data_IF_427287730807
#
_entry.id   IF_427287730807
#
_cell.length_a   1.000
_cell.length_b   1.000
_cell.length_c   1.000
_cell.angle_alpha   90.00
_cell.angle_beta   90.00
_cell.angle_gamma   90.00
#
_symmetry.space_group_name_H-M   'P 1'
#
loop_
_entity.id
_entity.type
_entity.pdbx_description
1 polymer ?
#
# COMPACT_ATOMS: atom_id res chain seq x y z
N UNK A 1 20.81 2.31 24.01
CA UNK A 1 21.01 4.14 23.78
C UNK A 1 21.93 4.06 22.78
N UNK A 2 22.36 3.44 21.84
CA UNK A 2 23.05 3.59 20.80
C UNK A 2 22.70 3.68 19.60
N UNK A 3 21.18 3.29 19.27
CA UNK A 3 20.39 3.48 17.81
C UNK A 3 20.48 4.48 17.28
N UNK A 4 20.19 5.72 18.11
CA UNK A 4 19.50 6.75 17.56
C UNK A 4 20.53 7.77 16.81
N UNK A 5 21.87 7.53 17.27
CA UNK A 5 23.07 8.34 16.83
C UNK A 5 23.33 7.80 14.92
N UNK A 6 22.67 7.23 14.59
CA UNK A 6 23.54 6.90 13.53
C UNK A 6 22.35 7.05 12.23
N UNK A 7 21.19 7.66 12.22
CA UNK A 7 20.05 8.13 11.46
C UNK A 7 20.34 9.78 11.25
N UNK A 8 21.34 10.29 12.13
CA UNK A 8 20.95 11.49 12.32
C UNK A 8 22.62 11.98 11.62
N UNK A 9 23.60 11.49 11.70
CA UNK A 9 24.87 11.71 10.94
C UNK A 9 24.90 11.27 9.09
N UNK A 10 24.14 10.42 8.67
CA UNK A 10 23.70 10.07 7.56
C UNK A 10 23.30 11.28 6.58
N UNK A 11 22.22 11.45 7.35
CA UNK A 11 21.47 12.96 6.57
C UNK A 11 21.72 14.06 6.29
N UNK A 12 22.62 14.42 7.69
CA UNK A 12 24.09 15.26 7.43
C UNK A 12 25.12 15.60 6.30
N UNK A 13 25.46 14.43 6.04
CA UNK A 13 26.42 13.87 5.25
C UNK A 13 26.29 14.04 3.75
N UNK A 14 24.45 13.95 3.32
CA UNK A 14 24.05 14.13 1.73
C UNK A 14 24.06 15.62 1.69
N UNK A 15 23.89 16.58 2.97
CA UNK A 15 23.31 17.56 2.63
C UNK A 15 24.97 18.61 2.47
N UNK A 16 26.03 18.11 2.61
CA UNK A 16 27.35 19.03 2.00
C UNK A 16 27.93 18.41 0.39
N UNK A 17 27.18 18.00 0.22
CA UNK A 17 27.43 17.36 -1.37
C UNK A 17 26.75 17.82 -2.34
N UNK A 18 26.73 19.33 -2.95
CA UNK A 18 26.25 19.90 -3.51
C UNK A 18 26.93 19.21 -5.04
N UNK A 19 26.17 18.52 -5.90
CA UNK A 19 26.74 18.11 -6.96
C UNK A 19 26.86 19.53 -7.59
N UNK A 20 27.56 19.04 -8.72
CA UNK A 20 27.79 20.83 -9.74
C UNK A 20 26.81 20.54 -10.80
N UNK A 21 25.92 21.40 -10.97
CA UNK A 21 25.26 21.34 -12.00
C UNK A 21 25.50 22.22 -13.39
N UNK A 22 25.74 21.13 -14.08
CA UNK A 22 25.86 21.06 -15.81
C UNK A 22 25.36 21.91 -16.46
N UNK A 23 25.50 23.05 -16.47
CA UNK A 23 24.21 24.13 -17.30
C UNK A 23 24.03 23.60 -18.75
N UNK A 24 22.68 24.06 -18.71
CA UNK A 24 21.85 24.02 -19.81
C UNK A 24 20.86 24.81 -19.66
N UNK A 25 20.80 26.04 -20.50
CA UNK A 25 19.91 26.96 -20.29
C UNK A 25 18.12 26.25 -20.54
N UNK A 26 17.32 26.16 -19.35
CA UNK A 26 16.44 25.48 -18.89
C UNK A 26 15.89 26.74 -18.85
N UNK A 27 15.04 27.35 -19.06
CA UNK A 27 14.02 28.72 -18.83
C UNK A 27 13.71 28.25 -17.35
N UNK A 28 13.45 29.21 -16.61
CA UNK A 28 12.95 28.78 -15.32
C UNK A 28 11.13 28.52 -15.68
N UNK A 29 10.99 27.05 -16.42
CA UNK A 29 9.45 26.55 -15.80
C UNK A 29 9.21 26.38 -14.29
N UNK A 30 8.83 27.11 -14.11
CA UNK A 30 8.27 27.02 -12.03
C UNK A 30 7.44 25.46 -12.69
N UNK A 31 7.25 24.71 -11.20
CA UNK A 31 6.64 23.57 -10.76
C UNK A 31 5.11 23.66 -11.01
N UNK A 32 4.33 23.50 -11.34
CA UNK A 32 2.80 23.63 -11.56
C UNK A 32 2.03 22.94 -10.67
N UNK A 33 1.51 23.14 -8.98
CA UNK A 33 1.49 22.55 -8.20
C UNK A 33 -0.19 22.84 -8.32
N UNK A 34 -0.80 21.41 -7.92
CA UNK A 34 -2.37 21.72 -7.42
C UNK A 34 -2.46 21.10 -6.38
N UNK A 35 -3.32 21.94 -5.18
CA UNK A 35 -3.57 21.80 -3.87
C UNK A 35 -4.41 21.52 -3.29
N UNK A 36 -4.92 20.19 -2.78
CA UNK A 36 -6.21 19.33 -2.25
C UNK A 36 -6.03 19.12 -0.46
N UNK A 37 -6.88 20.22 0.21
CA UNK A 37 -7.28 19.69 1.57
C UNK A 37 -8.49 20.62 2.09
N UNK A 38 -9.50 19.75 2.56
CA UNK A 38 -10.39 20.32 2.97
C UNK A 38 -10.51 21.19 4.36
N UNK A 39 -9.11 21.17 5.14
CA UNK A 39 -9.13 22.07 6.16
C UNK A 39 -8.55 23.52 5.34
N UNK A 40 -9.19 24.82 5.18
CA UNK A 40 -8.67 25.76 4.90
C UNK A 40 -7.87 26.17 5.20
N UNK A 41 -7.85 26.56 6.81
CA UNK A 41 -6.24 26.87 7.02
C UNK A 41 -5.01 26.54 6.57
N UNK A 42 -5.22 25.31 6.42
CA UNK A 42 -4.24 24.46 6.04
C UNK A 42 -3.71 24.22 4.40
N UNK A 43 -4.91 24.65 3.76
CA UNK A 43 -4.68 24.53 2.34
C UNK A 43 -4.43 25.71 2.08
N UNK A 44 -4.60 27.03 2.56
CA UNK A 44 -3.92 28.44 2.25
C UNK A 44 -2.44 28.80 2.82
N UNK A 45 -1.98 27.83 3.83
CA UNK A 45 -0.58 28.13 4.44
C UNK A 45 0.28 27.37 3.49
N UNK A 46 -0.61 26.33 2.94
CA UNK A 46 0.45 25.52 1.55
C UNK A 46 0.73 26.27 1.17
N UNK A 47 -0.27 26.93 0.21
CA UNK A 47 -0.42 28.04 -1.01
C UNK A 47 0.49 29.05 -0.41
N UNK A 48 0.60 29.62 0.16
CA UNK A 48 1.46 30.55 0.50
C UNK A 48 3.02 29.99 0.75
N UNK A 49 3.60 29.11 1.10
CA UNK A 49 4.19 28.71 1.45
C UNK A 49 5.22 28.35 -0.35
N UNK A 50 4.10 27.32 -0.92
CA UNK A 50 4.31 27.04 -2.09
C UNK A 50 4.92 28.40 -3.31
N UNK A 51 4.27 29.15 -3.00
CA UNK A 51 4.29 30.43 -3.74
C UNK A 51 5.27 31.58 -3.23
N UNK A 52 5.62 31.05 -2.57
CA UNK A 52 6.72 32.16 -1.80
C UNK A 52 8.31 31.57 -2.55
N UNK A 53 8.52 30.06 -3.09
CA UNK A 53 9.46 29.35 -4.07
C UNK A 53 9.24 30.31 -5.74
N UNK A 54 10.57 31.06 -5.81
CA UNK A 54 11.22 31.13 -6.73
C UNK A 54 10.70 30.42 -8.38
N UNK A 55 10.93 28.73 -7.77
CA UNK A 55 10.82 28.08 -8.71
C UNK A 55 9.73 26.43 -8.51
N UNK A 56 8.39 27.46 -8.06
CA UNK A 56 6.67 26.95 -8.17
C UNK A 56 6.07 28.05 -7.74
N UNK A 57 4.75 27.25 -8.37
CA UNK A 57 3.58 28.18 -8.42
C UNK A 57 1.97 27.25 -8.12
N UNK A 58 1.59 27.65 -7.30
CA UNK A 58 -0.06 26.72 -6.98
C UNK A 58 -0.71 27.31 -8.50
N UNK A 59 -1.23 25.95 -8.98
CA UNK A 59 -1.96 26.40 -10.28
C UNK A 59 -3.89 26.38 -10.02
N UNK A 60 -4.05 25.66 -9.03
CA UNK A 60 -5.59 25.12 -8.61
C UNK A 60 -5.08 25.00 -7.07
N UNK A 61 -6.30 24.90 -6.41
CA UNK A 61 -7.09 24.44 -5.30
C UNK A 61 -8.30 23.61 -4.95
N UNK A 62 -8.23 22.72 -4.28
CA UNK A 62 -9.60 21.71 -4.01
C UNK A 62 -9.84 21.92 -2.28
N UNK A 63 -10.75 21.67 -2.48
CA UNK A 63 -11.56 20.74 -0.65
C UNK A 63 -11.85 19.62 -1.02
N UNK A 64 -12.13 19.10 -2.16
CA UNK A 64 -12.62 17.99 -2.19
C UNK A 64 -12.13 16.59 -3.11
N UNK A 65 -12.02 15.33 -3.27
CA UNK A 65 -11.75 14.43 -3.91
C UNK A 65 -12.16 14.69 -5.39
N UNK A 66 -13.22 15.30 -5.52
CA UNK A 66 -14.10 15.51 -6.42
C UNK A 66 -13.69 16.60 -7.42
N UNK A 67 -13.29 17.91 -6.72
CA UNK A 67 -12.71 19.04 -6.99
C UNK A 67 -11.69 19.01 -7.97
N UNK A 68 -10.66 18.33 -6.97
CA UNK A 68 -8.77 18.21 -7.40
C UNK A 68 -8.97 17.33 -9.08
N UNK A 69 -10.25 16.07 -8.85
CA UNK A 69 -10.21 15.32 -9.93
C UNK A 69 -10.72 16.43 -11.57
N UNK A 70 -11.45 16.74 -11.22
CA UNK A 70 -11.91 18.01 -12.25
C UNK A 70 -10.29 19.31 -12.79
N UNK A 71 -10.14 19.47 -11.51
CA UNK A 71 -9.07 20.73 -12.01
C UNK A 71 -8.00 19.48 -12.58
N UNK A 72 -7.57 18.09 -12.16
CA UNK A 72 -6.25 17.84 -12.70
C UNK A 72 -7.26 17.46 -14.66
N UNK A 73 -8.70 17.24 -14.77
CA UNK A 73 -8.57 17.02 -16.11
C UNK A 73 -8.72 18.38 -16.95
N UNK A 74 -8.56 19.33 -16.13
CA UNK A 74 -8.81 20.82 -16.99
C UNK A 74 -7.89 22.13 -16.87
N UNK A 75 -6.77 21.22 -15.99
CA UNK A 75 -5.39 22.49 -15.82
C UNK A 75 -4.65 21.67 -15.86
N UNK A 76 -3.37 22.46 -16.85
CA UNK A 76 -1.98 21.90 -16.93
C UNK A 76 -1.12 21.67 -15.33
N UNK A 77 -0.49 20.57 -14.97
CA UNK A 77 0.30 20.65 -13.38
C UNK A 77 1.09 19.44 -14.15
N UNK A 78 2.25 19.92 -13.02
CA UNK A 78 3.38 18.86 -13.05
C UNK A 78 3.29 18.02 -12.07
N UNK A 79 2.91 18.34 -10.34
CA UNK A 79 2.57 17.10 -8.99
C UNK A 79 0.86 18.13 -8.52
N UNK A 80 0.64 17.07 -7.76
CA UNK A 80 -0.30 17.26 -6.89
C UNK A 80 -0.06 16.89 -5.61
N UNK A 81 0.07 18.00 -4.18
CA UNK A 81 -0.31 18.09 -2.87
C UNK A 81 -1.81 17.40 -2.34
N UNK A 82 -2.28 16.42 -1.92
CA UNK A 82 -3.38 15.23 -1.63
C UNK A 82 -3.23 15.08 -0.22
N UNK A 83 -4.02 15.92 0.34
CA UNK A 83 -4.59 14.97 1.53
C UNK A 83 -5.14 13.65 1.47
N UNK A 84 -5.28 12.61 2.23
CA UNK A 84 -5.96 11.71 2.41
C UNK A 84 -7.40 11.85 2.77
N UNK A 85 -7.51 12.30 3.79
CA UNK A 85 -8.54 12.70 4.55
C UNK A 85 -9.41 14.28 4.04
N UNK A 86 -10.24 14.15 3.44
CA UNK A 86 -11.27 15.19 3.91
C UNK A 86 -12.66 14.76 3.85
N UNK A 87 -13.24 15.16 2.30
CA UNK A 87 -15.13 15.11 2.81
C UNK A 87 -15.45 13.20 3.30
N UNK A 88 -14.63 12.45 2.85
CA UNK A 88 -14.15 10.82 3.20
C UNK A 88 -12.85 11.03 3.48
N UNK A 89 -13.04 9.46 4.33
CA UNK A 89 -11.46 9.08 5.18
C UNK A 89 -10.82 8.76 4.27
N UNK A 90 -11.06 8.39 2.79
CA UNK A 90 -9.95 8.11 1.85
C UNK A 90 -10.46 8.99 -0.06
N UNK A 91 -10.67 10.04 0.88
CA UNK A 91 -11.76 10.50 -0.84
C UNK A 91 -10.28 11.24 -1.39
N UNK A 92 -9.05 11.47 -0.66
CA UNK A 92 -7.53 11.43 -1.77
C UNK A 92 -6.93 10.92 -2.24
N UNK A 93 -7.00 9.18 -1.72
CA UNK A 93 -6.94 8.08 -2.35
C UNK A 93 -7.57 7.82 -3.70
N UNK A 94 -9.27 7.75 -3.47
CA UNK A 94 -9.79 7.36 -4.62
C UNK A 94 -9.71 8.34 -5.35
N UNK A 95 -9.59 10.10 -5.23
CA UNK A 95 -8.97 11.06 -6.26
C UNK A 95 -7.81 10.59 -7.28
N UNK A 96 -6.61 9.97 -6.62
CA UNK A 96 -6.02 9.45 -6.71
C UNK A 96 -5.55 8.99 -7.67
N UNK A 97 -6.50 7.45 -7.63
CA UNK A 97 -6.63 5.79 -8.23
C UNK A 97 -7.49 6.83 -9.92
N UNK A 98 -8.52 7.83 -9.45
CA UNK A 98 -9.33 8.77 -10.93
C UNK A 98 -8.15 9.28 -11.70
N UNK A 99 -7.35 10.33 -10.97
CA UNK A 99 -6.33 10.88 -11.34
C UNK A 99 -5.91 9.83 -12.66
N UNK A 100 -4.86 8.88 -11.97
CA UNK A 100 -3.76 7.77 -12.52
C UNK A 100 -4.68 7.16 -13.04
N UNK A 101 -6.05 6.78 -13.43
CA UNK A 101 -6.63 6.10 -14.80
C UNK A 101 -6.65 7.18 -16.12
N UNK A 102 -6.50 8.24 -15.45
CA UNK A 102 -6.75 9.31 -17.00
C UNK A 102 -5.28 10.08 -17.22
N UNK A 103 -4.65 9.96 -15.94
CA UNK A 103 -2.79 10.53 -16.38
C UNK A 103 -1.73 9.26 -15.63
N UNK A 104 -1.46 8.49 -16.00
CA UNK A 104 -0.43 7.23 -15.04
C UNK A 104 0.59 8.13 -14.99
N UNK A 105 1.20 9.06 -15.90
CA UNK A 105 2.21 9.45 -14.99
C UNK A 105 2.45 10.65 -14.21
N UNK A 106 0.97 10.79 -13.53
CA UNK A 106 0.82 11.52 -12.54
C UNK A 106 1.63 11.53 -11.40
N UNK A 107 2.11 12.79 -11.09
CA UNK A 107 3.12 12.73 -9.76
C UNK A 107 2.46 13.27 -8.46
N UNK A 108 1.73 12.35 -7.49
CA UNK A 108 0.95 12.50 -6.22
C UNK A 108 1.96 12.49 -4.80
N UNK A 109 2.26 13.71 -4.67
CA UNK A 109 2.32 13.68 -2.91
C UNK A 109 1.25 13.58 -1.89
N UNK A 110 1.05 12.81 -0.91
CA UNK A 110 -0.02 12.49 0.18
C UNK A 110 0.74 13.29 1.25
N UNK A 111 0.08 14.40 1.75
CA UNK A 111 0.11 14.88 2.81
C UNK A 111 -0.93 14.77 3.67
N UNK A 112 -0.74 13.99 5.37
CA UNK A 112 -1.66 13.60 6.30
C UNK A 112 -1.22 13.66 7.23
N UNK A 113 -2.37 13.84 8.30
CA UNK A 113 -2.55 14.37 9.80
C UNK A 113 -1.60 12.89 10.74
N UNK A 114 -2.19 11.69 10.19
CA UNK A 114 -2.45 11.15 10.59
C UNK A 114 -1.52 9.74 10.12
N UNK A 115 -0.57 9.07 10.47
CA UNK A 115 0.15 7.79 10.04
C UNK A 115 -0.01 6.46 10.18
N UNK A 116 -1.09 5.77 9.63
CA UNK A 116 -1.22 3.94 10.36
C UNK A 116 -0.31 3.35 9.12
N UNK A 117 0.11 2.06 8.95
CA UNK A 117 0.71 1.22 7.97
C UNK A 117 -0.40 0.89 6.88
N UNK A 118 -1.50 0.94 7.34
CA UNK A 118 -3.24 0.62 6.39
C UNK A 118 -2.76 1.67 5.66
N UNK A 119 -3.03 3.22 6.01
CA UNK A 119 -3.06 4.52 5.61
C UNK A 119 -1.91 4.63 4.21
N UNK A 120 -0.58 4.16 4.60
CA UNK A 120 0.23 4.16 3.78
C UNK A 120 0.40 2.88 2.83
N UNK A 121 0.05 1.90 3.12
CA UNK A 121 -0.33 0.74 2.10
C UNK A 121 -1.50 1.37 1.04
N UNK A 122 -2.16 1.63 1.27
CA UNK A 122 -3.01 2.20 0.49
C UNK A 122 -3.04 3.18 -0.05
N UNK A 123 -2.31 4.19 0.34
CA UNK A 123 -2.07 5.78 -0.53
C UNK A 123 -0.68 5.40 -1.53
N UNK A 124 0.16 4.30 -0.90
CA UNK A 124 1.32 4.01 -2.09
C UNK A 124 0.36 3.03 -3.19
N UNK A 125 -0.45 2.11 -2.62
CA UNK A 125 -0.95 1.20 -3.70
C UNK A 125 -1.93 1.88 -4.52
N UNK A 126 -2.60 3.01 -4.17
CA UNK A 126 -3.22 4.24 -5.53
C UNK A 126 -1.97 4.61 -5.90
N UNK A 127 -0.57 4.76 -6.47
CA UNK A 127 -0.07 5.36 -6.96
C UNK A 127 0.91 6.30 -6.53
N UNK A 128 0.81 6.67 -5.46
CA UNK A 128 1.48 7.84 -5.04
C UNK A 128 2.26 8.10 -5.46
N UNK A 129 3.84 9.02 -5.69
CA UNK A 129 5.25 8.93 -5.48
C UNK A 129 6.01 9.03 -4.49
N UNK A 130 5.38 9.99 -3.53
CA UNK A 130 5.57 9.94 -2.00
C UNK A 130 4.38 10.20 -1.30
N UNK A 131 4.51 10.67 0.51
CA UNK A 131 4.15 10.31 1.34
C UNK A 131 4.57 11.13 2.62
N UNK A 132 4.12 12.19 2.67
CA UNK A 132 4.29 12.62 4.24
C UNK A 132 3.45 13.03 5.46
N UNK A 133 3.68 13.88 6.40
CA UNK A 133 3.40 13.49 7.58
C UNK A 133 2.83 15.24 7.93
N UNK A 134 1.62 15.56 7.56
CA UNK A 134 1.39 17.11 8.47
C UNK A 134 2.34 17.74 9.24
N UNK A 135 3.25 18.41 9.52
CA UNK A 135 3.47 19.29 10.94
C UNK A 135 4.41 18.76 11.00
N UNK A 136 5.47 18.08 10.23
CA UNK A 136 6.90 18.11 9.10
C UNK A 136 7.68 19.80 8.96
N UNK A 137 8.44 20.26 9.02
CA UNK A 137 9.62 21.30 8.75
C UNK A 137 8.32 21.63 7.03
N UNK A 138 8.75 23.15 6.94
CA UNK A 138 8.34 23.43 5.64
C UNK A 138 9.61 23.43 4.08
N UNK A 139 10.88 22.86 4.92
CA UNK A 139 11.79 22.78 4.34
C UNK A 139 11.77 21.08 3.87
N UNK A 140 11.22 20.50 4.21
CA UNK A 140 10.78 18.68 3.79
C UNK A 140 10.26 18.51 3.24
N UNK A 141 8.98 19.20 3.42
CA UNK A 141 7.64 19.33 1.96
C UNK A 141 8.32 20.19 0.55
N UNK A 142 9.17 21.01 0.77
CA UNK A 142 9.76 21.89 -0.41
C UNK A 142 10.67 20.96 -1.07
N UNK A 143 11.57 19.99 -0.14
CA UNK A 143 12.54 19.32 -0.76
C UNK A 143 12.01 17.89 -1.38
N UNK A 144 10.83 17.39 -0.42
CA UNK A 144 10.27 16.16 -1.31
C UNK A 144 9.52 16.08 -2.58
N UNK A 145 9.08 17.29 -2.62
CA UNK A 145 8.86 17.79 -4.18
C UNK A 145 9.58 18.03 -4.89
N UNK A 146 10.60 18.69 -4.82
CA UNK A 146 12.05 18.76 -5.71
C UNK A 146 12.43 17.57 -6.20
N UNK A 147 12.62 16.57 -5.10
CA UNK A 147 12.99 15.53 -5.91
C UNK A 147 11.87 14.70 -6.33
N UNK A 148 10.96 14.53 -5.90
CA UNK A 148 9.64 13.79 -7.19
C UNK A 148 9.89 14.25 -8.58
N UNK A 149 9.86 15.89 -8.68
CA UNK A 149 10.04 16.21 -10.16
C UNK A 149 11.58 15.92 -10.50
N UNK A 150 12.84 16.15 -9.76
CA UNK A 150 14.09 15.19 -10.37
C UNK A 150 13.85 13.65 -10.80
N UNK A 151 12.46 13.18 -10.78
CA UNK A 151 12.69 11.69 -11.03
C UNK A 151 13.38 10.60 -9.57
N UNK A 152 13.64 11.39 -8.21
CA UNK A 152 14.24 10.44 -7.22
C UNK A 152 13.14 10.82 -5.72
N UNK A 153 11.90 10.40 -6.10
CA UNK A 153 10.83 10.65 -4.89
C UNK A 153 11.92 10.05 -3.42
N UNK A 154 12.17 10.90 -2.15
CA UNK A 154 12.30 10.92 -1.03
C UNK A 154 11.28 9.76 -0.30
N UNK A 155 11.30 8.61 -0.27
CA UNK A 155 10.45 7.38 0.83
C UNK A 155 11.05 7.50 2.16
N UNK A 156 10.28 7.91 2.95
CA UNK A 156 10.91 7.85 4.29
C UNK A 156 10.76 6.25 4.75
N UNK A 157 12.45 5.75 5.19
CA UNK A 157 12.67 4.62 5.87
C UNK A 157 11.31 4.08 6.53
N UNK A 158 10.71 4.80 7.09
CA UNK A 158 9.21 4.03 7.63
C UNK A 158 7.93 3.20 6.65
N UNK A 159 8.04 4.16 5.68
CA UNK A 159 7.14 4.49 4.55
C UNK A 159 7.63 2.81 3.82
N UNK A 160 8.91 3.02 3.43
CA UNK A 160 9.70 1.97 2.55
C UNK A 160 9.59 0.69 3.28
N UNK A 161 10.00 0.53 4.78
CA UNK A 161 10.25 -1.01 5.17
C UNK A 161 8.26 -1.34 5.68
N UNK A 162 7.29 -0.54 6.08
CA UNK A 162 5.96 -0.83 5.57
C UNK A 162 5.69 -1.37 4.30
N UNK A 163 5.84 -0.96 2.80
CA UNK A 163 5.34 -1.23 1.85
C UNK A 163 5.94 -2.42 1.55
N UNK A 164 7.51 -3.07 2.19
CA UNK A 164 8.39 -4.19 2.09
C UNK A 164 7.80 -5.02 2.89
N UNK A 165 7.33 -5.05 4.07
CA UNK A 165 6.56 -5.86 4.48
C UNK A 165 5.02 -6.45 4.24
N UNK A 166 4.25 -5.55 3.80
CA UNK A 166 2.91 -5.75 3.07
C UNK A 166 3.46 -6.93 1.49
N UNK A 167 4.41 -6.00 0.80
CA UNK A 167 4.76 -6.74 -0.71
C UNK A 167 5.30 -8.73 -0.15
N UNK A 168 5.92 -8.46 1.13
CA UNK A 168 6.03 -9.71 1.38
C UNK A 168 5.25 -10.84 1.96
N UNK A 169 4.40 -9.99 2.51
CA UNK A 169 2.92 -10.78 2.76
C UNK A 169 2.28 -11.05 2.31
N UNK A 170 1.63 -10.21 0.78
CA UNK A 170 1.09 -10.25 -0.71
C UNK A 170 1.52 -11.76 -0.97
N UNK A 171 3.24 -11.71 -1.32
CA UNK A 171 3.92 -12.95 -2.02
C UNK A 171 3.91 -13.84 -1.52
N UNK A 172 3.56 -14.62 -0.08
CA UNK A 172 3.23 -15.36 0.73
C UNK A 172 2.19 -15.63 0.45
N UNK A 173 0.95 -14.71 0.58
CA UNK A 173 -0.71 -15.12 0.43
C UNK A 173 -0.40 -15.62 -1.08
N UNK A 174 -0.33 -15.37 -1.90
CA UNK A 174 -0.42 -15.72 -3.54
C UNK A 174 0.15 -17.11 -3.43
N UNK A 175 1.58 -17.24 -3.24
CA UNK A 175 2.21 -18.23 -3.32
C UNK A 175 1.06 -19.34 -2.78
N UNK A 176 0.72 -19.66 -1.71
CA UNK A 176 -0.09 -20.39 -1.10
C UNK A 176 -1.46 -20.65 -1.36
N UNK A 177 -2.50 -19.25 -2.07
CA UNK A 177 -3.31 -19.83 -3.12
C UNK A 177 -2.64 -20.78 -4.07
N UNK A 178 -1.39 -20.08 -5.12
CA UNK A 178 -1.57 -21.08 -6.06
C UNK A 178 -1.08 -22.01 -5.54
N UNK A 179 -0.75 -22.58 -5.01
CA UNK A 179 -0.16 -23.59 -3.94
C UNK A 179 -1.58 -24.36 -3.96
N UNK A 180 -2.38 -24.16 -2.90
CA UNK A 180 -3.77 -24.39 -2.61
C UNK A 180 -4.66 -24.67 -3.92
N UNK A 181 -4.57 -24.20 -5.06
CA UNK A 181 -5.50 -23.87 -6.13
C UNK A 181 -5.10 -25.28 -7.10
N UNK A 182 -3.84 -25.40 -7.43
CA UNK A 182 -3.04 -26.71 -7.98
C UNK A 182 -3.34 -28.29 -6.93
N UNK A 183 -3.75 -28.27 -5.66
CA UNK A 183 -3.90 -29.35 -4.67
C UNK A 183 -5.58 -29.30 -5.00
N UNK A 184 -6.50 -28.32 -4.96
CA UNK A 184 -7.91 -28.76 -4.98
C UNK A 184 -8.15 -29.35 -6.15
N UNK A 185 -7.67 -29.24 -7.56
CA UNK A 185 -7.59 -29.91 -8.70
C UNK A 185 -7.71 -31.33 -8.76
N UNK A 186 -6.93 -31.60 -7.50
CA UNK A 186 -6.16 -33.20 -7.45
C UNK A 186 -7.25 -34.23 -5.98
N UNK A 187 -7.92 -33.11 -5.57
CA UNK A 187 -8.40 -33.32 -4.67
C UNK A 187 -9.99 -34.91 -4.78
N UNK A 188 -10.25 -35.50 -4.53
CA UNK A 188 -10.93 -37.00 -4.89
C UNK A 188 -12.75 -36.36 -4.08
N UNK A 189 -13.58 -36.68 -4.34
CA UNK A 189 -14.72 -36.41 -4.05
C UNK A 189 -14.48 -36.50 -1.68
N UNK A 190 -14.33 -37.81 -2.14
CA UNK A 190 -14.08 -38.17 -0.64
C UNK A 190 -12.83 -37.63 0.54
N UNK A 191 -11.57 -36.61 -0.07
CA UNK A 191 -11.01 -35.74 0.30
C UNK A 191 -11.52 -34.40 0.79
N UNK A 192 -12.70 -33.90 -0.40
CA UNK A 192 -12.99 -32.86 -0.24
C UNK A 192 -14.27 -32.75 0.76
N UNK A 193 -15.11 -34.00 0.76
CA UNK A 193 -15.94 -34.15 1.83
C UNK A 193 -14.89 -34.31 3.12
N UNK A 194 -13.76 -34.72 3.51
CA UNK A 194 -13.21 -34.75 4.26
C UNK A 194 -12.99 -33.10 5.09
N UNK A 195 -11.99 -32.56 4.01
CA UNK A 195 -11.81 -31.33 4.32
C UNK A 195 -13.07 -30.40 5.00
N UNK A 196 -14.51 -30.76 4.04
CA UNK A 196 -15.43 -29.87 4.78
C UNK A 196 -15.99 -30.34 6.17
N UNK A 197 -15.72 -31.61 6.57
CA UNK A 197 -15.54 -32.03 7.80
C UNK A 197 -15.45 -31.21 8.94
N UNK A 198 -13.49 -31.68 8.70
CA UNK A 198 -12.66 -30.93 9.52
C UNK A 198 -12.93 -29.31 9.66
N UNK A 199 -13.10 -28.71 8.36
CA UNK A 199 -13.75 -27.15 8.54
C UNK A 199 -14.68 -26.47 9.54
N UNK A 200 -15.73 -27.61 9.81
CA UNK A 200 -16.88 -27.67 10.70
C UNK A 200 -16.26 -28.43 11.97
N UNK A 201 -15.15 -28.64 12.27
CA UNK A 201 -14.54 -28.29 13.54
C UNK A 201 -14.29 -30.31 13.80
N UNK A 202 -14.71 -31.30 13.30
CA UNK A 202 -14.98 -32.63 13.60
C UNK A 202 -13.88 -33.17 13.56
N UNK A 203 -13.47 -34.27 14.48
CA UNK A 203 -12.03 -34.83 14.88
C UNK A 203 -12.27 -36.10 14.28
N UNK A 204 -11.54 -36.63 13.80
CA UNK A 204 -10.97 -37.77 12.79
C UNK A 204 -11.95 -39.24 13.43
N UNK A 205 -12.30 -39.42 14.70
CA UNK A 205 -13.22 -40.24 15.08
C UNK A 205 -14.18 -40.17 14.62
N UNK A 206 -14.76 -38.94 15.24
CA UNK A 206 -16.25 -38.36 15.03
C UNK A 206 -17.04 -38.63 13.07
N UNK A 207 -15.94 -38.08 12.50
CA UNK A 207 -15.51 -38.22 11.11
C UNK A 207 -15.90 -39.38 10.59
N UNK A 208 -15.18 -40.71 11.40
CA UNK A 208 -15.45 -42.29 11.17
C UNK A 208 -16.40 -42.45 11.35
N UNK A 209 -16.97 -42.55 12.81
CA UNK A 209 -18.42 -42.55 12.86
C UNK A 209 -19.68 -41.85 11.80
N UNK A 210 -19.61 -40.58 11.63
CA UNK A 210 -20.56 -39.89 10.20
C UNK A 210 -20.15 -40.53 8.98
N UNK A 211 -19.37 -40.74 8.36
CA UNK A 211 -18.75 -41.75 7.02
C UNK A 211 -18.89 -43.18 7.29
N UNK A 212 -19.20 -44.00 8.60
CA UNK A 212 -19.82 -45.27 8.91
C UNK A 212 -18.55 -46.23 8.13
N UNK A 213 -16.98 -45.51 8.18
CA UNK A 213 -16.05 -45.79 7.79
C UNK A 213 -15.01 -46.60 9.16
N UNK A 214 -14.13 -47.53 9.31
CA UNK A 214 -13.01 -47.83 10.49
C UNK A 214 -12.64 -46.19 10.72
N UNK A 215 -12.20 -45.77 11.70
CA UNK A 215 -10.97 -45.04 12.26
C UNK A 215 -9.46 -45.24 11.55
N UNK A 216 -9.77 -45.98 11.42
CA UNK A 216 -7.76 -46.48 10.75
C UNK A 216 -8.20 -45.62 8.93
N UNK A 217 -9.15 -45.68 8.46
CA UNK A 217 -9.48 -45.32 7.37
C UNK A 217 -9.61 -44.10 7.32
N UNK A 218 -10.37 -43.48 8.39
CA UNK A 218 -10.30 -41.89 8.15
C UNK A 218 -8.77 -41.15 8.46
N UNK A 219 -7.76 -42.01 9.20
CA UNK A 219 -6.12 -41.80 9.74
C UNK A 219 -5.58 -41.91 7.88
N UNK A 220 -5.56 -42.90 7.72
CA UNK A 220 -4.97 -43.00 5.94
C UNK A 220 -5.41 -42.30 5.16
N UNK A 221 -6.59 -42.06 4.89
CA UNK A 221 -7.34 -40.77 3.99
C UNK A 221 -6.50 -39.13 4.58
N UNK A 222 -6.64 -38.78 6.09
CA UNK A 222 -6.13 -38.00 6.98
C UNK A 222 -4.27 -37.59 6.74
N UNK A 223 -3.58 -38.73 6.33
CA UNK A 223 -2.45 -38.60 6.29
C UNK A 223 -1.83 -38.54 4.80
N UNK A 224 -3.04 -39.38 3.73
CA UNK A 224 -3.03 -38.60 2.28
C UNK A 224 -3.10 -37.10 1.67
N UNK A 225 -4.34 -36.79 2.68
CA UNK A 225 -4.63 -35.24 2.30
C UNK A 225 -2.90 -34.24 2.71
N UNK A 226 -2.70 -34.59 4.18
CA UNK A 226 -1.48 -33.98 5.10
C UNK A 226 -0.42 -34.21 4.21
N UNK A 227 -0.02 -35.11 3.63
CA UNK A 227 0.98 -35.19 2.16
C UNK A 227 0.61 -34.25 0.83
N UNK A 228 -0.69 -33.84 0.91
CA UNK A 228 -0.86 -33.56 -0.72
C UNK A 228 -0.80 -32.07 -0.26
N UNK A 229 -0.75 -31.54 0.85
CA UNK A 229 -0.53 -30.24 1.59
C UNK A 229 0.79 -30.10 1.76
N UNK A 230 1.31 -30.43 2.09
CA UNK A 230 2.85 -31.23 2.98
C UNK A 230 2.19 -30.03 4.33
N UNK A 231 1.03 -30.35 4.85
CA UNK A 231 0.78 -30.14 6.60
C UNK A 231 1.10 -31.54 6.85
N UNK A 232 1.89 -31.01 8.23
CA UNK A 232 1.91 -32.44 9.66
C UNK A 232 0.50 -32.28 10.49
N UNK A 233 -0.40 -31.81 10.45
CA UNK A 233 -1.45 -31.64 11.54
C UNK A 233 -2.68 -30.78 10.41
N UNK A 234 -3.88 -32.07 10.95
CA UNK A 234 -5.16 -30.97 9.89
C UNK A 234 -5.67 -29.77 10.56
N UNK A 235 -5.21 -29.01 11.61
CA UNK A 235 -5.22 -27.58 11.74
C UNK A 235 -4.78 -26.67 10.83
N UNK A 236 -3.61 -26.83 10.49
CA UNK A 236 -2.83 -26.46 9.84
C UNK A 236 -3.32 -26.26 8.26
N UNK A 237 -4.21 -27.17 7.78
CA UNK A 237 -4.90 -27.34 6.74
C UNK A 237 -5.90 -26.37 6.48
N UNK A 238 -6.54 -26.16 7.72
CA UNK A 238 -8.03 -25.67 8.17
C UNK A 238 -7.50 -24.10 8.17
N UNK A 239 -6.58 -23.94 8.74
CA UNK A 239 -5.90 -22.39 9.31
C UNK A 239 -5.49 -21.86 7.55
N UNK A 240 -4.90 -22.70 7.09
CA UNK A 240 -4.79 -22.35 5.32
C UNK A 240 -5.74 -21.86 4.58
N UNK A 241 -6.91 -22.95 4.57
CA UNK A 241 -8.22 -21.94 4.17
C UNK A 241 -9.25 -21.28 4.76
N UNK A 242 -8.57 -20.50 6.02
CA UNK A 242 -9.33 -19.80 6.49
C UNK A 242 -8.73 -18.20 6.21
N UNK A 243 -6.88 -18.58 6.42
CA UNK A 243 -6.61 -17.45 5.93
C UNK A 243 -6.39 -17.16 4.54
N UNK A 244 -7.03 -18.36 3.36
CA UNK A 244 -7.23 -17.74 2.15
C UNK A 244 -8.58 -17.23 1.80
N UNK A 245 -9.17 -17.15 2.41
CA UNK A 245 -10.98 -17.25 2.70
C UNK A 245 -11.70 -17.57 1.61
N UNK A 246 -11.14 -18.83 1.70
CA UNK A 246 -11.59 -19.99 0.70
C UNK A 246 -12.68 -21.09 0.95
N UNK A 247 -13.26 -21.14 2.23
CA UNK A 247 -14.10 -21.90 2.35
C UNK A 247 -15.61 -22.72 2.18
N UNK A 248 -15.49 -21.77 1.25
CA UNK A 248 -17.07 -22.24 0.21
C UNK A 248 -16.87 -22.63 -1.08
N UNK A 249 -15.90 -22.69 -0.64
CA UNK A 249 -15.17 -24.27 -2.06
C UNK A 249 -15.41 -25.87 -1.81
N UNK A 250 -15.55 -26.32 -0.56
CA UNK A 250 -16.27 -27.08 0.14
C UNK A 250 -17.39 -27.40 0.86
#
# INVERSE_FOLDING_TARGET
MEREVISSSYCQSMKDKALPVKGSEKMDKKIRILVADDFRLLREDMIELLNKQSDMEVVGEAATGKEIVELAKNIPYDLILMDIEMEQVNAGVVATEKIRELNPEANVIFLTAHETKEMIVTAMGAGAVDYLVKGGSDEDVLYHIRCAMEGHPMMEGRVHETIMEEYARLQKSERSLLFFINNLSKLTAAEREMIKLLLQGYKTADIAGIRCVEHSTVKTQVKGLLRKFGCSRTKEIVQMIHDLKIEHLF
#
